data_IF_882977407064
#
_entry.id   IF_882977407064
#
_cell.length_a   1.000
_cell.length_b   1.000
_cell.length_c   1.000
_cell.angle_alpha   90.00
_cell.angle_beta   90.00
_cell.angle_gamma   90.00
#
_symmetry.space_group_name_H-M   'P 1'
#
loop_
_entity.id
_entity.type
_entity.pdbx_description
1 polymer ?
#
# COMPACT_ATOMS: atom_id res chain seq x y z
N UNK A 1 8.19 2.39 -33.73
CA UNK A 1 7.99 3.91 -32.78
C UNK A 1 8.44 5.07 -33.60
N UNK A 2 9.25 4.93 -33.98
CA UNK A 2 9.79 5.93 -35.51
C UNK A 2 8.58 6.50 -36.35
N UNK A 3 8.78 5.77 -36.90
CA UNK A 3 7.81 5.95 -38.39
C UNK A 3 6.22 6.37 -37.85
N UNK A 4 5.80 6.46 -37.23
CA UNK A 4 4.63 6.95 -36.50
C UNK A 4 4.58 8.57 -35.92
N UNK A 5 5.36 8.92 -35.65
CA UNK A 5 6.13 10.52 -35.02
C UNK A 5 6.13 10.74 -36.12
N UNK A 6 6.75 10.37 -36.29
CA UNK A 6 7.29 11.02 -38.30
C UNK A 6 6.01 11.59 -39.35
N UNK A 7 4.99 10.47 -38.62
CA UNK A 7 3.54 11.15 -39.93
C UNK A 7 2.32 11.88 -39.39
N UNK A 8 2.00 11.26 -38.47
CA UNK A 8 1.68 12.25 -37.52
C UNK A 8 1.57 13.60 -36.39
N UNK A 9 3.44 13.23 -35.97
CA UNK A 9 3.69 14.71 -35.34
C UNK A 9 4.67 15.50 -35.84
N UNK A 10 4.30 15.97 -37.31
CA UNK A 10 5.46 17.06 -37.87
C UNK A 10 5.56 18.00 -37.46
N UNK A 11 7.32 18.46 -37.37
CA UNK A 11 7.61 19.76 -36.22
C UNK A 11 7.74 19.52 -35.06
N UNK A 12 7.43 18.47 -34.15
CA UNK A 12 7.43 18.33 -32.49
C UNK A 12 8.76 17.27 -32.67
N UNK A 13 9.97 17.70 -31.47
CA UNK A 13 10.99 16.87 -31.64
C UNK A 13 10.29 15.64 -31.19
N UNK A 14 10.63 14.51 -31.97
CA UNK A 14 10.51 13.15 -30.77
C UNK A 14 11.22 12.59 -29.73
N UNK A 15 12.06 13.09 -29.62
CA UNK A 15 12.80 13.06 -27.90
C UNK A 15 12.17 13.81 -26.87
N UNK A 16 12.15 15.10 -27.07
CA UNK A 16 11.18 15.90 -26.71
C UNK A 16 9.68 15.23 -26.03
N UNK A 17 9.12 14.56 -27.21
CA UNK A 17 7.79 13.88 -26.81
C UNK A 17 7.71 13.04 -26.33
N UNK A 18 8.86 11.95 -26.58
CA UNK A 18 8.93 10.81 -26.08
C UNK A 18 9.41 11.41 -24.14
N UNK A 19 10.06 11.86 -24.00
CA UNK A 19 10.36 12.35 -22.29
C UNK A 19 9.35 13.03 -21.61
N UNK A 20 8.25 13.96 -22.47
CA UNK A 20 7.21 14.14 -21.82
C UNK A 20 6.02 13.20 -21.30
N UNK A 21 6.02 12.50 -22.29
CA UNK A 21 5.54 11.11 -22.16
C UNK A 21 5.62 9.94 -21.12
N UNK A 22 7.07 9.81 -20.88
CA UNK A 22 7.20 8.99 -19.83
C UNK A 22 8.39 7.52 -21.00
N UNK A 23 7.93 7.63 -22.33
CA UNK A 23 8.41 6.38 -22.95
C UNK A 23 10.37 6.84 -23.47
N UNK A 24 11.09 7.64 -22.46
CA UNK A 24 12.68 7.47 -22.97
C UNK A 24 13.04 5.75 -21.66
N UNK A 25 13.39 4.93 -22.47
CA UNK A 25 13.61 4.02 -22.02
C UNK A 25 14.97 4.77 -21.08
N UNK A 26 14.85 4.50 -19.57
CA UNK A 26 15.80 4.74 -18.85
C UNK A 26 16.35 3.01 -19.03
N UNK A 27 17.42 2.34 -19.20
CA UNK A 27 18.21 1.02 -19.08
C UNK A 27 17.39 0.68 -17.91
N UNK A 28 16.26 -0.33 -18.06
CA UNK A 28 15.56 -1.59 -17.49
C UNK A 28 16.85 -2.63 -17.45
N UNK A 29 17.63 -2.76 -16.67
CA UNK A 29 18.92 -4.19 -16.83
C UNK A 29 17.86 -5.35 -16.75
N UNK A 30 17.67 -5.66 -18.51
CA UNK A 30 16.98 -6.81 -18.90
C UNK A 30 16.99 -7.77 -17.95
N UNK A 31 15.87 -7.96 -17.36
CA UNK A 31 15.47 -8.95 -16.42
C UNK A 31 15.58 -9.79 -16.84
N UNK A 32 16.15 -11.07 -17.60
CA UNK A 32 16.18 -12.48 -18.51
C UNK A 32 14.97 -13.04 -16.88
N UNK A 33 13.96 -13.65 -18.15
CA UNK A 33 13.65 -14.94 -16.37
C UNK A 33 13.73 -15.85 -17.03
N UNK A 34 13.87 -16.81 -16.04
CA UNK A 34 14.28 -18.06 -15.93
C UNK A 34 13.15 -19.02 -16.15
N UNK A 35 13.79 -20.08 -17.21
CA UNK A 35 12.32 -20.89 -18.17
C UNK A 35 11.64 -21.60 -17.22
N UNK A 36 11.66 -21.21 -15.60
CA UNK A 36 11.21 -22.41 -14.65
C UNK A 36 11.81 -23.65 -14.39
N UNK A 37 10.67 -24.70 -14.05
CA UNK A 37 10.68 -25.91 -14.10
C UNK A 37 9.27 -26.85 -14.24
N UNK A 38 9.43 -27.68 -15.54
CA UNK A 38 8.85 -28.39 -15.62
C UNK A 38 7.60 -29.45 -14.61
N UNK A 39 8.22 -29.72 -13.51
CA UNK A 39 8.22 -30.75 -12.61
C UNK A 39 8.24 -29.83 -11.46
N UNK A 40 7.62 -28.88 -10.18
CA UNK A 40 7.76 -28.08 -9.33
C UNK A 40 8.19 -29.24 -7.79
N UNK A 41 9.17 -28.53 -7.48
CA UNK A 41 9.21 -29.98 -6.58
C UNK A 41 8.18 -29.42 -5.02
N UNK A 42 7.19 -29.89 -5.09
CA UNK A 42 6.28 -30.14 -3.71
C UNK A 42 7.19 -30.28 -2.31
N UNK A 43 6.97 -29.39 -1.46
CA UNK A 43 7.57 -29.26 -0.32
C UNK A 43 6.38 -29.10 1.08
N UNK A 44 5.99 -29.87 1.89
CA UNK A 44 5.37 -29.72 2.71
C UNK A 44 5.78 -28.84 3.79
N UNK A 45 5.35 -27.85 4.61
CA UNK A 45 5.44 -26.88 5.36
C UNK A 45 4.68 -26.91 6.20
N UNK A 46 4.85 -27.13 7.53
CA UNK A 46 4.28 -26.27 8.89
C UNK A 46 4.41 -24.92 9.28
N UNK A 47 3.69 -24.36 8.99
CA UNK A 47 3.11 -22.57 9.21
C UNK A 47 2.96 -22.67 10.66
N UNK A 48 3.11 -22.09 11.79
CA UNK A 48 2.95 -21.78 12.78
C UNK A 48 1.88 -20.12 12.09
N UNK A 49 1.08 -19.61 11.45
CA UNK A 49 0.57 -18.63 11.36
C UNK A 49 -0.28 -18.39 12.66
N UNK A 50 0.29 -17.29 13.48
CA UNK A 50 -0.28 -16.23 14.17
C UNK A 50 -1.60 -15.60 13.55
N UNK A 51 -2.82 -15.98 13.98
CA UNK A 51 -4.31 -15.80 13.42
C UNK A 51 -3.57 -14.32 14.28
N UNK A 52 -3.63 -13.73 12.97
CA UNK A 52 -3.71 -11.94 12.93
C UNK A 52 -5.23 -11.27 12.44
N UNK A 53 -6.04 -11.92 12.18
CA UNK A 53 -7.24 -11.19 12.67
C UNK A 53 -8.08 -11.43 13.50
N UNK A 54 -7.72 -10.82 13.97
CA UNK A 54 -8.64 -10.51 15.44
C UNK A 54 -10.28 -10.30 15.63
N UNK A 55 -10.86 -10.87 16.28
CA UNK A 55 -12.67 -10.66 16.23
C UNK A 55 -12.73 -9.03 15.55
N UNK A 56 -12.00 -8.10 16.44
CA UNK A 56 -11.83 -6.41 15.97
C UNK A 56 -11.35 -6.43 14.82
N UNK A 57 -10.49 -7.15 14.42
CA UNK A 57 -9.76 -6.95 12.68
C UNK A 57 -10.99 -7.13 12.13
N UNK A 58 -11.62 -8.04 12.41
CA UNK A 58 -13.39 -8.46 11.27
C UNK A 58 -14.58 -7.58 11.67
N UNK A 59 -14.46 -6.84 12.57
CA UNK A 59 -15.22 -6.16 12.94
C UNK A 59 -15.09 -4.49 12.23
N UNK A 60 -13.81 -4.29 12.58
CA UNK A 60 -13.59 -3.15 11.39
C UNK A 60 -13.77 -3.44 10.39
N UNK A 61 -13.35 -4.22 9.65
CA UNK A 61 -13.61 -4.61 7.80
C UNK A 61 -15.39 -4.74 7.58
N UNK A 62 -15.82 -5.51 8.79
CA UNK A 62 -17.62 -4.67 8.45
C UNK A 62 -17.93 -3.77 8.75
N UNK A 63 -17.23 -2.86 9.65
CA UNK A 63 -17.75 -1.50 9.58
C UNK A 63 -17.62 -0.68 8.31
N UNK A 64 -16.34 -1.03 7.68
CA UNK A 64 -15.90 -0.91 6.56
C UNK A 64 -16.39 -1.16 4.84
N UNK A 65 -17.00 -2.53 5.19
CA UNK A 65 -17.76 -2.90 4.41
C UNK A 65 -16.66 -3.79 3.47
N UNK A 66 -15.68 -3.85 4.42
CA UNK A 66 -14.52 -4.46 3.02
C UNK A 66 -13.69 -3.40 2.03
N UNK A 67 -14.68 -1.68 2.11
CA UNK A 67 -13.65 -1.01 1.28
C UNK A 67 -12.46 -0.53 2.12
N UNK A 68 -11.18 -0.40 1.22
CA UNK A 68 -10.13 0.33 1.79
C UNK A 68 -10.24 1.70 2.40
N UNK A 69 -9.86 2.36 3.50
CA UNK A 69 -10.29 3.34 4.02
C UNK A 69 -8.95 4.23 3.16
N UNK A 70 -7.90 3.87 2.19
CA UNK A 70 -7.05 4.66 1.80
C UNK A 70 -7.82 5.06 0.00
N UNK A 71 -7.53 3.80 -0.70
CA UNK A 71 -7.76 4.19 -1.80
C UNK A 71 -9.27 3.76 -2.30
N UNK A 72 -10.41 3.38 -1.54
CA UNK A 72 -11.87 3.10 -1.33
C UNK A 72 -11.78 1.79 -2.36
N UNK A 73 -11.13 1.29 -3.04
CA UNK A 73 -11.13 -0.17 -3.46
C UNK A 73 -12.13 -1.47 -2.73
N UNK A 74 -12.80 -1.96 -3.10
CA UNK A 74 -13.44 -3.15 -2.47
C UNK A 74 -12.88 -4.14 -3.38
N UNK A 75 -12.47 -5.36 -2.75
CA UNK A 75 -11.85 -6.45 -3.23
C UNK A 75 -12.98 -7.50 -2.88
N UNK A 76 -13.81 -7.92 -4.64
CA UNK A 76 -15.26 -8.97 -4.48
C UNK A 76 -13.91 -10.27 -4.97
N UNK A 77 -14.96 -11.01 -4.15
CA UNK A 77 -14.51 -12.58 -4.31
C UNK A 77 -15.60 -13.50 -4.51
N UNK A 78 -16.09 -14.28 -5.35
CA UNK A 78 -16.74 -15.50 -5.24
C UNK A 78 -17.60 -16.15 -3.96
N UNK A 79 -16.80 -15.82 -2.90
CA UNK A 79 -17.17 -15.88 -1.49
C UNK A 79 -16.96 -14.84 -0.56
N UNK A 80 -17.21 -14.12 -1.17
CA UNK A 80 -17.48 -12.36 -0.20
C UNK A 80 -16.37 -10.77 -0.61
N UNK A 81 -16.45 -10.13 -0.04
CA UNK A 81 -15.60 -9.48 0.02
C UNK A 81 -13.83 -9.45 0.84
N UNK A 82 -12.74 -8.98 0.40
CA UNK A 82 -11.22 -9.31 0.94
C UNK A 82 -11.06 -7.93 1.47
N UNK A 83 -10.39 -7.72 2.93
CA UNK A 83 -9.41 -6.79 3.45
C UNK A 83 -9.44 -7.00 4.39
N UNK A 84 -7.93 -6.50 4.30
CA UNK A 84 -7.14 -6.58 6.23
C UNK A 84 -6.86 -5.71 7.35
N UNK A 85 -7.04 -5.88 8.50
CA UNK A 85 -7.10 -5.08 9.19
C UNK A 85 -5.85 -4.78 9.36
N UNK A 86 -5.57 -3.32 9.41
CA UNK A 86 -3.65 -3.04 9.50
C UNK A 86 -3.83 -2.53 11.08
N UNK A 87 -3.01 -3.17 11.82
CA UNK A 87 -2.77 -1.84 13.21
C UNK A 87 -1.71 -0.58 12.64
N UNK A 88 -2.53 0.43 12.84
CA UNK A 88 -1.53 1.71 12.76
C UNK A 88 -0.22 1.44 13.44
N UNK A 89 -0.28 1.37 15.14
CA UNK A 89 0.53 1.04 15.68
C UNK A 89 1.11 -0.51 15.99
N UNK A 90 2.07 -0.97 15.44
CA UNK A 90 1.80 -2.29 15.61
C UNK A 90 1.89 -3.33 17.04
N UNK A 91 1.54 -3.70 17.03
CA UNK A 91 0.83 -4.42 17.97
C UNK A 91 2.34 -5.11 18.98
N UNK A 92 2.75 -5.71 18.29
CA UNK A 92 4.44 -6.64 18.11
C UNK A 92 5.52 -5.90 18.79
N UNK A 93 6.55 -6.67 19.66
CA UNK A 93 7.87 -5.51 20.09
C UNK A 93 8.25 -5.02 18.61
N UNK A 94 9.05 -3.88 18.73
CA UNK A 94 9.31 -3.22 19.75
C UNK A 94 8.00 -2.28 20.30
N UNK A 95 7.20 -1.76 19.19
CA UNK A 95 6.01 -1.06 18.92
C UNK A 95 5.13 -1.11 20.46
N UNK A 96 4.65 -2.70 20.65
CA UNK A 96 3.59 -2.47 21.65
C UNK A 96 2.31 -1.67 21.34
N UNK A 97 1.79 -1.65 20.40
CA UNK A 97 0.37 -1.16 19.97
C UNK A 97 -0.60 -1.92 20.50
N UNK A 98 -1.99 -1.03 20.67
CA UNK A 98 -3.32 -1.93 21.30
C UNK A 98 -3.65 -2.37 20.70
N UNK A 99 -4.31 -3.83 20.65
CA UNK A 99 -5.58 -4.21 19.99
C UNK A 99 -7.09 -3.35 20.01
N UNK A 100 -7.10 -2.22 19.61
CA UNK A 100 -8.13 -1.71 20.06
C UNK A 100 -8.88 -1.13 18.82
N UNK A 101 -9.88 -0.56 18.39
CA UNK A 101 -10.80 -0.07 16.90
C UNK A 101 -10.01 1.03 16.43
N UNK A 102 -9.25 2.18 17.23
CA UNK A 102 -8.75 3.87 17.31
C UNK A 102 -7.34 2.86 16.52
N UNK A 103 -6.34 2.20 16.73
CA UNK A 103 -5.48 1.70 16.03
C UNK A 103 -5.59 0.65 15.11
N UNK A 104 -6.69 0.26 14.18
CA UNK A 104 -6.82 -0.47 13.24
C UNK A 104 -7.14 0.40 12.32
N UNK A 105 -6.95 -0.24 10.80
CA UNK A 105 -7.29 0.22 9.24
C UNK A 105 -8.15 -0.69 8.54
N UNK A 106 -8.92 -0.83 7.89
CA UNK A 106 -10.02 -1.31 7.02
C UNK A 106 -8.84 -1.10 5.90
N UNK A 107 -7.74 -1.74 5.14
CA UNK A 107 -7.35 -1.62 3.93
C UNK A 107 -7.25 -3.08 2.94
N UNK A 108 -6.61 -2.20 1.62
CA UNK A 108 -6.32 -3.30 0.77
C UNK A 108 -5.06 -4.08 0.81
N UNK A 109 -4.78 -4.99 0.06
CA UNK A 109 -3.40 -6.00 0.64
C UNK A 109 -2.08 -4.53 0.13
N UNK A 110 -2.64 -4.18 -1.47
CA UNK A 110 -1.53 -2.92 -1.81
C UNK A 110 -1.48 -1.86 -0.73
N UNK A 111 -2.34 -1.35 0.03
CA UNK A 111 -2.23 0.04 0.63
C UNK A 111 -1.60 -0.49 2.00
N UNK A 112 -1.99 -1.83 2.17
CA UNK A 112 -1.48 -2.48 3.30
C UNK A 112 -0.14 -2.46 3.71
N UNK A 113 0.38 -3.25 2.68
CA UNK A 113 2.04 -3.47 2.79
C UNK A 113 2.96 -2.01 2.46
N UNK A 114 2.22 -0.88 1.93
CA UNK A 114 2.65 0.62 1.53
C UNK A 114 2.70 1.21 2.93
N UNK A 115 1.32 1.00 3.57
CA UNK A 115 0.99 1.90 5.14
C UNK A 115 2.17 0.97 6.16
N UNK A 116 2.32 -0.05 6.29
CA UNK A 116 3.41 -1.07 7.19
C UNK A 116 5.08 -0.80 6.74
N UNK A 117 5.11 -0.34 5.47
CA UNK A 117 6.55 0.25 5.42
C UNK A 117 6.44 1.33 5.61
N UNK A 118 6.04 1.81 5.60
CA UNK A 118 5.74 3.58 5.77
C UNK A 118 5.90 4.57 4.88
N UNK A 119 5.48 3.35 3.36
CA UNK A 119 5.55 4.24 2.17
C UNK A 119 4.50 5.42 1.98
N UNK A 120 3.25 4.66 2.56
CA UNK A 120 1.84 5.74 2.81
C UNK A 120 1.72 5.92 4.76
N UNK A 121 1.22 7.32 5.05
CA UNK A 121 1.12 7.21 6.05
C UNK A 121 0.04 8.53 6.14
N UNK A 122 -0.32 8.52 7.25
CA UNK A 122 -1.54 9.84 7.79
C UNK A 122 -1.29 11.30 8.09
N UNK A 123 -1.52 12.61 7.67
CA UNK A 123 -1.57 13.33 8.51
C UNK A 123 -2.28 13.45 9.64
N UNK A 124 -2.54 14.46 10.65
CA UNK A 124 -3.32 15.04 11.85
C UNK A 124 -4.43 14.69 11.48
N UNK A 125 -5.05 15.76 10.06
CA UNK A 125 -6.61 15.34 9.88
C UNK A 125 -6.86 14.25 8.76
N UNK A 126 -6.46 13.58 8.55
CA UNK A 126 -6.25 12.14 8.62
C UNK A 126 -6.81 11.98 6.67
N UNK A 127 -5.16 12.69 6.49
CA UNK A 127 -5.37 12.31 4.68
C UNK A 127 -4.19 11.65 4.52
N UNK A 128 -4.21 10.60 3.47
CA UNK A 128 -3.30 9.72 2.91
C UNK A 128 -1.96 10.52 2.07
N UNK A 129 -1.00 10.24 3.03
CA UNK A 129 -0.02 10.93 2.24
C UNK A 129 1.04 9.71 1.74
N UNK A 130 1.61 10.23 0.78
CA UNK A 130 2.44 9.15 -0.14
C UNK A 130 4.04 9.97 -0.06
N UNK A 131 4.66 9.12 1.22
CA UNK A 131 6.21 9.55 1.86
C UNK A 131 7.29 9.28 0.39
N UNK A 132 7.04 8.28 -0.73
CA UNK A 132 8.30 8.55 -1.55
C UNK A 132 7.67 9.94 -2.77
N UNK A 133 6.82 9.88 -3.11
CA UNK A 133 6.26 11.32 -4.25
C UNK A 133 6.20 12.23 -3.10
N UNK A 134 5.70 11.74 -2.14
CA UNK A 134 5.34 13.85 -1.35
C UNK A 134 3.99 14.03 -1.36
N UNK A 135 3.22 13.06 -1.99
CA UNK A 135 1.89 13.80 -2.38
C UNK A 135 0.68 13.58 -1.54
N UNK A 136 -0.25 14.22 -1.27
CA UNK A 136 -1.52 13.51 -0.78
C UNK A 136 -2.06 13.21 -2.01
N UNK A 137 -2.87 11.46 -1.29
CA UNK A 137 -4.06 10.78 -1.98
C UNK A 137 -5.22 11.16 -1.76
N UNK A 138 -5.49 11.87 -0.83
CA UNK A 138 -6.87 11.97 -0.56
C UNK A 138 -7.49 12.12 0.99
N UNK A 139 -8.46 12.49 1.39
CA UNK A 139 -9.13 11.98 2.47
C UNK A 139 -9.49 10.38 3.43
N UNK A 140 -8.56 10.14 4.08
CA UNK A 140 -9.29 8.67 4.73
C UNK A 140 -10.50 8.41 4.69
N UNK A 141 -11.13 7.44 4.10
CA UNK A 141 -12.89 7.07 4.07
C UNK A 141 -12.94 6.71 5.56
N UNK A 142 -14.00 7.18 6.44
CA UNK A 142 -14.23 7.34 7.27
C UNK A 142 -15.59 6.60 7.77
N UNK A 143 -16.41 5.97 8.85
CA UNK A 143 -17.35 5.34 9.01
C UNK A 143 -17.73 6.00 10.76
N UNK A 144 -19.15 6.19 10.99
CA UNK A 144 -19.55 7.21 12.18
C UNK A 144 -19.13 6.39 13.71
N UNK A 145 -18.82 4.76 13.36
CA UNK A 145 -18.61 3.94 14.20
C UNK A 145 -17.36 3.79 14.39
N UNK A 146 -16.19 4.17 13.99
CA UNK A 146 -14.91 3.98 13.88
C UNK A 146 -14.11 4.94 14.32
N UNK A 147 -14.02 5.49 15.22
CA UNK A 147 -12.63 7.02 15.35
C UNK A 147 -11.41 6.39 15.21
N UNK A 148 -10.61 6.82 14.29
CA UNK A 148 -9.30 6.93 14.33
C UNK A 148 -8.38 7.38 15.37
N UNK A 149 -7.58 7.03 16.04
CA UNK A 149 -6.53 7.48 16.93
C UNK A 149 -5.54 8.03 16.29
N UNK A 150 -5.55 9.62 16.15
CA UNK A 150 -4.39 10.46 15.98
C UNK A 150 -2.88 10.06 17.26
N UNK A 151 -3.08 9.66 17.93
CA UNK A 151 -2.00 9.15 18.87
C UNK A 151 -1.43 8.34 17.95
N UNK A 152 -2.15 7.39 17.52
CA UNK A 152 -1.17 6.00 16.93
C UNK A 152 -0.68 6.20 14.95
N UNK A 153 -1.38 7.26 14.59
CA UNK A 153 -1.59 8.25 13.43
C UNK A 153 -0.32 8.71 13.57
N UNK A 154 0.16 9.21 14.25
CA UNK A 154 1.88 10.29 14.91
C UNK A 154 2.46 9.38 15.44
N UNK A 155 2.39 8.76 15.73
CA UNK A 155 3.61 7.42 15.98
C UNK A 155 3.67 6.62 14.65
N UNK A 156 3.21 6.00 14.49
CA UNK A 156 3.48 5.53 12.80
C UNK A 156 4.05 6.54 12.28
N UNK A 157 3.45 7.98 11.66
CA UNK A 157 4.22 8.38 10.65
C UNK A 157 5.82 8.94 11.09
N UNK A 158 5.84 8.85 12.21
CA UNK A 158 7.21 9.21 13.15
C UNK A 158 7.98 8.38 12.90
N UNK A 159 7.72 7.01 13.15
CA UNK A 159 8.62 6.16 13.24
C UNK A 159 8.69 5.73 11.58
N UNK A 160 7.86 5.80 10.54
CA UNK A 160 7.86 5.39 9.41
C UNK A 160 9.20 6.61 8.71
N UNK A 161 9.38 8.07 8.78
CA UNK A 161 10.01 9.17 8.41
C UNK A 161 11.83 8.51 9.55
N UNK A 162 11.34 8.84 10.58
CA UNK A 162 12.90 7.16 11.33
C UNK A 162 14.06 6.45 10.15
N UNK A 163 12.61 5.87 10.28
CA UNK A 163 13.18 4.53 9.02
C UNK A 163 14.00 5.24 7.76
N UNK A 164 13.05 6.45 7.35
CA UNK A 164 13.56 6.59 5.68
C UNK A 164 14.66 7.63 5.80
N UNK A 165 15.20 7.97 7.34
CA UNK A 165 16.88 8.58 7.42
C UNK A 165 17.67 7.56 6.95
N UNK A 166 18.70 7.76 6.49
CA UNK A 166 20.23 6.94 5.59
C UNK A 166 20.53 7.31 7.27
N UNK A 167 21.01 5.87 7.61
CA UNK A 167 22.07 5.80 8.50
C UNK A 167 23.43 5.99 8.58
N UNK A 168 23.78 6.94 9.37
CA UNK A 168 25.54 7.57 8.81
C UNK A 168 26.18 6.62 9.35
#
# INVERSE_FOLDING_TARGET
>A
MLRLLEKYFQGVDPDELLTAVGLVSTSEAEVSLNDGSPAPRRRQSTTMRLIRDSALAQQIKDVHGHHCQICGVRLRLPNGSYAEGAHIRPVGQPHNGPDEPGNILCLCPNDHILFDRGALTLTDDLQAFDEVTGQVKGDLRLAPQHMISITHVAYHRETARQAAQPTH
#
